data_IF_629065641688
#
_entry.id   IF_629065641688
#
_cell.length_a   1.000
_cell.length_b   1.000
_cell.length_c   1.000
_cell.angle_alpha   90.00
_cell.angle_beta   90.00
_cell.angle_gamma   90.00
#
_symmetry.space_group_name_H-M   'P 1'
#
loop_
_entity.id
_entity.type
_entity.pdbx_description
1 polymer ?
#
# COMPACT_ATOMS: atom_id res chain seq x y z
N UNK A 1 -4.63 19.15 17.09
CA UNK A 1 -3.98 18.55 16.61
C UNK A 1 -5.16 17.22 16.09
N UNK A 2 -5.23 17.22 14.53
CA UNK A 2 -6.00 15.61 14.23
C UNK A 2 -5.36 14.89 13.96
N UNK A 3 -5.66 13.76 14.25
CA UNK A 3 -4.74 12.50 12.94
C UNK A 3 -5.44 11.56 12.69
N UNK A 4 -5.20 10.84 11.58
CA UNK A 4 -6.26 10.68 11.04
C UNK A 4 -5.91 8.70 11.29
N UNK A 5 -6.29 7.82 11.39
CA UNK A 5 -5.65 6.69 12.23
C UNK A 5 -6.49 5.33 10.62
N UNK A 6 -6.93 5.95 9.32
CA UNK A 6 -7.73 4.89 9.07
C UNK A 6 -7.31 5.40 7.71
N UNK A 7 -6.18 4.96 7.02
CA UNK A 7 -6.41 5.43 5.21
C UNK A 7 -5.32 4.59 4.83
N UNK A 8 -5.39 4.72 3.37
CA UNK A 8 -4.73 3.13 2.31
C UNK A 8 -4.04 3.78 1.15
N UNK A 9 -2.71 3.23 1.26
CA UNK A 9 -1.52 3.75 0.51
C UNK A 9 -1.16 2.73 -0.21
N UNK A 10 -0.96 2.69 -1.49
CA UNK A 10 -0.87 2.28 -2.39
C UNK A 10 0.68 2.69 -3.55
N UNK A 11 1.87 1.48 -2.70
CA UNK A 11 3.66 2.49 -3.49
C UNK A 11 3.39 2.11 -4.62
N UNK A 12 4.06 2.72 -5.25
CA UNK A 12 3.94 2.70 -6.65
C UNK A 12 5.03 0.92 -6.80
N UNK A 13 6.01 0.87 -5.87
CA UNK A 13 7.18 -0.31 -6.04
C UNK A 13 6.08 -1.73 -6.00
N UNK A 14 4.64 -1.40 -5.06
CA UNK A 14 4.15 -2.64 -5.23
C UNK A 14 3.46 -2.56 -6.47
N UNK A 15 3.13 -1.41 -7.05
CA UNK A 15 2.23 -1.80 -8.70
C UNK A 15 3.40 -2.51 -9.92
N UNK A 16 5.08 -1.76 -9.21
CA UNK A 16 5.48 -2.29 -10.70
C UNK A 16 6.32 -3.94 -10.07
N UNK A 17 6.17 -4.29 -9.02
CA UNK A 17 6.15 -6.07 -8.55
C UNK A 17 5.16 -6.54 -9.00
N UNK A 18 3.57 -6.11 -9.08
CA UNK A 18 2.45 -6.98 -9.75
C UNK A 18 2.53 -6.81 -11.52
N UNK A 19 3.42 -5.86 -11.88
CA UNK A 19 3.70 -5.79 -13.45
C UNK A 19 4.74 -6.48 -13.96
N UNK A 20 5.28 -6.74 -12.96
CA UNK A 20 6.72 -7.89 -13.20
C UNK A 20 6.29 -9.45 -13.55
N UNK A 21 4.95 -9.81 -13.24
CA UNK A 21 4.40 -10.81 -13.08
C UNK A 21 4.16 -11.82 -11.68
N UNK A 22 4.20 -13.18 -11.91
CA UNK A 22 3.88 -13.81 -10.71
C UNK A 22 3.06 -13.62 -9.47
N UNK A 23 1.73 -12.85 -10.12
CA UNK A 23 0.54 -12.82 -9.21
C UNK A 23 -0.53 -12.47 -9.50
N UNK A 24 -1.31 -12.95 -8.69
CA UNK A 24 -2.83 -13.17 -8.98
C UNK A 24 -3.38 -11.67 -9.25
N UNK A 25 -3.13 -11.03 -8.95
CA UNK A 25 -3.60 -9.31 -9.51
C UNK A 25 -3.08 -9.16 -10.72
N UNK A 26 -3.91 -8.55 -11.46
CA UNK A 26 -3.87 -7.85 -12.44
C UNK A 26 -3.79 -6.47 -13.12
N UNK A 27 -2.84 -5.78 -13.63
CA UNK A 27 -3.30 -4.56 -13.55
C UNK A 27 -3.42 -4.11 -15.21
N UNK A 28 -4.27 -2.94 -15.08
CA UNK A 28 -4.85 -2.52 -16.46
C UNK A 28 -5.18 -0.28 -16.45
N UNK A 29 -5.11 -0.20 -16.78
CA UNK A 29 -5.98 1.12 -17.13
C UNK A 29 -6.99 1.81 -17.00
N UNK A 30 -7.56 2.85 -16.40
CA UNK A 30 -8.84 3.09 -16.42
C UNK A 30 -8.79 4.79 -17.76
N UNK A 31 -9.87 5.48 -18.18
CA UNK A 31 -9.33 6.35 -19.59
C UNK A 31 -8.80 7.42 -18.69
N UNK A 32 -9.24 7.89 -17.71
CA UNK A 32 -7.72 8.91 -17.02
C UNK A 32 -6.32 8.26 -17.06
N UNK A 33 -6.54 7.40 -17.45
CA UNK A 33 -5.04 6.91 -16.76
C UNK A 33 -4.28 6.35 -15.22
N UNK A 34 -5.15 6.29 -14.72
CA UNK A 34 -4.90 5.51 -12.93
C UNK A 34 -4.78 3.87 -13.21
N UNK A 35 -4.28 3.51 -12.60
CA UNK A 35 -3.72 2.39 -12.57
C UNK A 35 -5.24 1.42 -11.89
N UNK A 36 -5.56 0.01 -12.43
CA UNK A 36 -6.93 -0.24 -11.98
C UNK A 36 -6.49 -1.59 -11.41
N UNK A 37 -6.40 -2.17 -10.14
CA UNK A 37 -5.99 -3.25 -9.71
C UNK A 37 -6.79 -4.35 -9.68
N UNK A 38 -6.54 -5.48 -10.21
CA UNK A 38 -7.93 -6.12 -10.61
C UNK A 38 -7.58 -7.61 -9.84
N UNK A 39 -8.70 -7.97 -8.85
CA UNK A 39 -8.71 -9.17 -8.04
C UNK A 39 -9.91 -10.28 -7.83
N UNK A 40 -9.81 -11.28 -7.87
CA UNK A 40 -10.81 -12.14 -8.16
C UNK A 40 -12.43 -11.68 -7.73
N UNK A 41 -13.28 -11.12 -8.87
CA UNK A 41 -14.16 -10.30 -8.25
C UNK A 41 -14.44 -9.33 -8.23
N UNK A 42 -13.38 -8.35 -7.87
CA UNK A 42 -13.58 -7.36 -7.54
C UNK A 42 -12.00 -6.04 -8.15
N UNK A 43 -11.97 -4.99 -8.15
CA UNK A 43 -11.23 -3.86 -8.66
C UNK A 43 -10.84 -2.49 -7.91
N UNK A 44 -9.73 -2.36 -7.74
CA UNK A 44 -9.71 -0.55 -7.45
C UNK A 44 -8.83 0.19 -8.04
N UNK A 45 -9.41 1.49 -8.26
CA UNK A 45 -9.14 2.30 -9.31
C UNK A 45 -8.15 3.09 -8.28
N UNK A 46 -7.10 3.23 -8.12
CA UNK A 46 -6.04 3.65 -7.94
C UNK A 46 -5.74 5.12 -8.27
N UNK A 47 -6.43 6.23 -8.00
CA UNK A 47 -6.64 7.63 -8.20
C UNK A 47 -5.54 8.10 -7.63
N UNK A 48 -4.48 9.89 -7.59
CA UNK A 48 -3.94 9.82 -7.25
C UNK A 48 -3.31 9.92 -6.01
N UNK A 49 -4.49 10.27 -5.30
CA UNK A 49 -5.00 10.34 -3.56
C UNK A 49 -4.41 9.13 -3.28
N UNK A 50 -4.49 7.77 -3.97
CA UNK A 50 -3.58 6.24 -3.77
C UNK A 50 -2.60 6.36 -3.73
N UNK A 51 -2.31 6.89 -4.07
CA UNK A 51 -0.52 6.39 -4.78
C UNK A 51 0.27 7.69 -4.67
N UNK A 52 0.04 8.77 -4.41
CA UNK A 52 0.58 10.23 -4.63
C UNK A 52 0.72 11.07 -3.17
N UNK A 53 2.10 10.60 -2.56
CA UNK A 53 2.05 11.29 -1.20
C UNK A 53 2.24 13.22 -1.19
N UNK A 54 2.81 13.80 -2.13
CA UNK A 54 2.48 14.81 -2.76
C UNK A 54 1.35 15.36 -2.78
N UNK A 55 0.38 14.90 -3.09
CA UNK A 55 -1.15 14.85 -3.78
C UNK A 55 -2.18 14.95 -2.23
N UNK A 56 -1.27 13.81 -1.71
CA UNK A 56 -2.14 13.92 -0.72
C UNK A 56 -1.64 14.56 0.78
N UNK A 57 -0.75 15.06 0.95
CA UNK A 57 -0.77 16.24 1.73
C UNK A 57 -1.09 17.54 1.72
N UNK A 58 -1.46 18.09 0.44
CA UNK A 58 -2.55 18.49 -0.14
C UNK A 58 -3.51 18.92 0.85
N UNK A 59 -4.23 17.28 -0.05
CA UNK A 59 -5.42 17.02 0.41
C UNK A 59 -5.93 16.94 2.30
N UNK A 60 -4.41 16.53 2.88
CA UNK A 60 -4.53 16.81 4.14
C UNK A 60 -4.72 18.00 5.03
N UNK A 61 -3.92 19.14 4.32
CA UNK A 61 -3.77 20.59 4.81
C UNK A 61 -5.09 20.79 4.25
N UNK A 62 -6.04 20.94 3.43
CA UNK A 62 -7.15 21.37 3.04
C UNK A 62 -7.87 20.83 4.15
N UNK A 63 -7.85 19.56 4.68
CA UNK A 63 -8.93 18.98 5.61
C UNK A 63 -8.30 19.35 7.36
N UNK A 64 -7.44 19.90 7.12
CA UNK A 64 -6.74 20.73 8.23
C UNK A 64 -6.09 18.70 9.20
N UNK A 65 -5.79 18.31 8.42
CA UNK A 65 -5.12 17.30 9.59
C UNK A 65 -3.99 17.21 9.39
N UNK A 66 -3.09 17.03 10.64
CA UNK A 66 -1.97 17.02 11.27
C UNK A 66 -0.54 15.85 10.61
N UNK A 67 -1.74 15.18 10.68
CA UNK A 67 -1.06 13.79 10.32
C UNK A 67 -1.53 12.09 9.99
N UNK A 68 -0.97 10.91 9.44
CA UNK A 68 -1.95 10.01 8.92
C UNK A 68 -1.46 9.00 9.08
N UNK A 69 -2.01 8.17 9.71
CA UNK A 69 -1.50 6.54 9.53
C UNK A 69 -2.00 6.18 7.87
N UNK A 70 -0.73 5.44 7.70
CA UNK A 70 -1.24 4.67 6.17
C UNK A 70 -1.25 3.23 6.83
N UNK A 71 -2.12 2.53 5.95
CA UNK A 71 -1.93 1.30 6.03
C UNK A 71 -1.95 0.82 4.40
N UNK A 72 -1.78 -0.58 4.14
CA UNK A 72 -2.05 -1.31 3.02
C UNK A 72 -3.46 -2.28 2.99
N UNK A 73 -4.48 -1.96 2.47
CA UNK A 73 -5.65 -2.56 1.95
C UNK A 73 -5.69 -3.55 1.68
N UNK A 74 -7.50 -4.21 1.73
CA UNK A 74 -7.62 -5.48 1.18
C UNK A 74 -8.19 -5.21 -0.52
N UNK A 75 -7.41 -6.70 -0.78
CA UNK A 75 -7.48 -8.30 -0.29
C UNK A 75 -6.22 -8.06 0.34
N UNK A 76 -4.91 -7.27 0.28
CA UNK A 76 -3.66 -7.04 0.89
C UNK A 76 -2.70 -8.67 -0.29
N UNK A 77 -2.05 -8.77 0.27
CA UNK A 77 -1.57 -9.65 -0.11
C UNK A 77 -2.16 -11.48 0.14
N UNK A 78 -3.14 -11.66 0.53
CA UNK A 78 -3.65 -12.51 0.66
C UNK A 78 -4.24 -13.63 -0.35
N UNK A 79 -4.38 -12.95 -1.52
CA UNK A 79 -4.96 -14.17 -2.41
C UNK A 79 -3.33 -14.59 -3.34
N UNK A 80 -1.96 -14.39 -2.91
CA UNK A 80 -1.14 -14.89 -3.39
C UNK A 80 -0.71 -16.11 -2.78
N UNK A 81 0.31 -16.79 -3.18
CA UNK A 81 1.24 -18.14 -3.28
C UNK A 81 1.68 -16.96 -1.63
N UNK A 82 1.61 -18.12 -0.74
CA UNK A 82 2.68 -17.62 0.75
C UNK A 82 3.85 -17.28 0.37
N UNK A 83 4.39 -17.73 -0.51
CA UNK A 83 6.24 -17.34 -0.76
C UNK A 83 5.90 -15.74 -1.63
N UNK A 84 5.16 -15.71 -2.60
CA UNK A 84 4.68 -14.55 -3.42
C UNK A 84 4.18 -13.25 -2.79
N UNK A 85 3.22 -13.57 -1.20
CA UNK A 85 2.86 -12.69 -0.22
C UNK A 85 4.16 -12.37 0.47
N UNK A 86 5.10 -12.99 0.84
CA UNK A 86 6.02 -12.41 1.81
C UNK A 86 6.88 -11.38 0.87
N UNK A 87 7.24 -12.02 -0.25
CA UNK A 87 7.73 -10.76 -1.11
C UNK A 87 7.10 -9.21 -1.08
N UNK A 88 5.98 -9.65 -1.37
CA UNK A 88 5.16 -8.15 -1.64
C UNK A 88 5.02 -7.45 -0.47
N UNK A 89 4.76 -8.37 0.63
CA UNK A 89 4.81 -7.68 2.08
C UNK A 89 5.88 -7.02 1.90
N UNK A 90 7.24 -7.48 1.98
CA UNK A 90 8.69 -6.84 2.31
C UNK A 90 8.50 -5.29 1.50
N UNK A 91 8.15 -5.47 0.13
CA UNK A 91 8.65 -4.73 -0.96
C UNK A 91 7.41 -3.64 -0.46
N UNK A 92 6.29 -3.81 -0.13
CA UNK A 92 5.07 -2.48 0.72
C UNK A 92 5.61 -2.03 1.76
N UNK A 93 6.33 -2.83 2.99
CA UNK A 93 6.95 -2.38 4.25
C UNK A 93 8.14 -1.11 4.12
N UNK A 94 8.55 -1.69 3.03
CA UNK A 94 10.26 -0.86 2.68
C UNK A 94 9.67 0.26 2.17
N UNK A 95 8.94 0.00 1.27
CA UNK A 95 8.20 1.52 0.42
C UNK A 95 7.57 2.66 1.79
N UNK A 96 6.59 1.76 2.52
CA UNK A 96 6.30 2.60 3.70
C UNK A 96 7.38 3.44 4.47
N UNK A 97 8.32 2.77 5.12
CA UNK A 97 9.16 3.32 5.92
C UNK A 97 10.44 3.83 5.17
N UNK A 98 10.43 3.79 3.94
CA UNK A 98 11.01 5.09 2.83
C UNK A 98 10.05 6.45 3.24
N UNK A 99 9.20 6.56 2.83
CA UNK A 99 8.32 7.17 2.58
C UNK A 99 7.80 7.83 3.66
N UNK A 100 7.83 7.09 5.36
CA UNK A 100 7.82 8.08 6.74
C UNK A 100 8.90 8.45 7.36
N UNK A 101 10.29 7.67 6.66
CA UNK A 101 11.47 8.29 6.98
C UNK A 101 11.66 10.03 6.20
N UNK A 102 10.97 9.94 4.94
CA UNK A 102 11.21 11.23 4.18
C UNK A 102 9.88 11.63 4.51
N UNK A 103 8.84 11.93 5.45
CA UNK A 103 7.86 12.27 5.63
C UNK A 103 7.38 12.68 6.96
N UNK A 104 8.23 12.01 8.06
CA UNK A 104 7.87 11.45 9.25
C UNK A 104 7.14 12.34 9.77
N UNK A 105 6.80 13.53 9.92
CA UNK A 105 6.09 14.28 10.21
C UNK A 105 4.18 14.43 10.26
N UNK A 106 4.53 13.90 8.65
CA UNK A 106 2.76 14.27 7.86
C UNK A 106 2.22 12.66 8.08
N UNK A 107 3.30 11.67 8.06
CA UNK A 107 2.93 10.25 8.04
C UNK A 107 3.50 9.48 8.55
N UNK A 108 2.83 8.17 9.26
CA UNK A 108 3.42 7.00 9.93
C UNK A 108 2.46 5.74 9.49
N UNK A 109 3.35 4.45 9.93
CA UNK A 109 2.58 3.65 8.89
C UNK A 109 2.44 2.48 9.59
N UNK A 110 1.72 1.24 9.67
CA UNK A 110 1.34 0.01 10.04
C UNK A 110 1.78 -0.92 9.12
N UNK A 111 2.60 -1.95 9.36
CA UNK A 111 3.13 -2.98 8.31
C UNK A 111 2.28 -3.82 8.09
N UNK A 112 2.02 -4.26 7.02
CA UNK A 112 1.82 -5.07 6.11
C UNK A 112 2.08 -6.99 6.41
N UNK A 113 1.40 -7.56 6.39
CA UNK A 113 1.98 -9.17 6.86
C UNK A 113 1.72 -10.04 5.99
N UNK A 114 1.89 -11.31 5.80
CA UNK A 114 1.68 -12.27 4.56
C UNK A 114 1.17 -13.36 5.53
N UNK A 115 -0.10 -13.06 5.91
CA UNK A 115 -1.20 -13.59 7.21
C UNK A 115 -1.23 -15.60 6.00
N UNK A 116 -1.12 -15.45 5.37
CA UNK A 116 -1.27 -16.75 4.83
C UNK A 116 0.28 -17.46 5.11
N UNK A 117 0.84 -17.13 5.26
CA UNK A 117 2.57 -17.56 5.79
C UNK A 117 2.94 -17.17 6.82
N UNK A 118 1.99 -17.95 8.26
CA UNK A 118 2.83 -17.54 9.42
C UNK A 118 4.15 -17.50 10.20
N UNK A 119 4.92 -18.07 9.57
CA UNK A 119 6.26 -17.86 10.00
C UNK A 119 7.42 -16.77 9.55
N UNK A 120 6.71 -16.20 7.84
CA UNK A 120 6.61 -15.04 7.60
C UNK A 120 6.48 -13.94 8.14
N UNK A 121 5.31 -13.89 8.56
CA UNK A 121 4.55 -12.98 9.22
C UNK A 121 5.17 -12.60 10.87
N UNK A 122 5.68 -14.12 11.57
CA UNK A 122 6.68 -13.69 12.43
C UNK A 122 7.92 -13.12 12.29
N UNK A 123 8.21 -13.58 11.27
CA UNK A 123 9.97 -12.72 10.72
C UNK A 123 9.41 -11.68 10.70
N UNK A 124 8.45 -10.99 9.40
CA UNK A 124 8.41 -9.55 9.57
C UNK A 124 7.89 -8.47 9.97
N UNK A 125 7.02 -9.20 11.17
CA UNK A 125 6.49 -8.19 12.54
C UNK A 125 8.19 -8.42 13.33
N UNK A 126 8.87 -9.02 13.18
CA UNK A 126 10.27 -8.40 13.60
C UNK A 126 11.23 -7.60 12.98
N UNK A 127 11.45 -7.79 12.17
CA UNK A 127 11.97 -6.90 10.72
C UNK A 127 12.30 -5.48 11.43
#
# INVERSE_FOLDING_TARGET
MIVDFHNHYFPPEYLDAIRSGGSHFQVTSDDDGNPVLHSPGDYNVLVPGHRDLDFREKALDEAGVRMQVITFTAPGTSIETPERAAELCQVINDAFASEVRARSERFTSLATLPMNAPEAAARETER
#
